data_IF_976885544211
#
_entry.id   IF_976885544211
#
_cell.length_a   1.000
_cell.length_b   1.000
_cell.length_c   1.000
_cell.angle_alpha   90.00
_cell.angle_beta   90.00
_cell.angle_gamma   90.00
#
_symmetry.space_group_name_H-M   'P 1'
#
loop_
_entity.id
_entity.type
_entity.pdbx_description
1 polymer ?
#
# COMPACT_ATOMS: atom_id res chain seq x y z
N UNK A 1 -29.97 2.43 -9.26
CA UNK A 1 -30.06 3.12 -8.08
C UNK A 1 -28.38 3.60 -7.47
N UNK A 2 -28.68 4.61 -7.10
CA UNK A 2 -27.32 5.49 -6.64
C UNK A 2 -26.21 4.77 -5.21
N UNK A 3 -25.66 4.38 -5.09
CA UNK A 3 -24.71 3.75 -4.08
C UNK A 3 -24.80 4.65 -3.05
N UNK A 4 -24.33 3.99 -1.99
CA UNK A 4 -24.59 5.04 -0.65
C UNK A 4 -22.85 5.89 -0.72
N UNK A 5 -21.90 5.23 -1.37
CA UNK A 5 -20.92 6.59 -1.90
C UNK A 5 -21.01 7.63 -2.89
N UNK A 6 -22.12 7.67 -3.37
CA UNK A 6 -22.59 7.87 -4.26
C UNK A 6 -23.39 9.59 -3.66
N UNK A 7 -24.06 8.98 -2.76
CA UNK A 7 -25.04 9.91 -1.97
C UNK A 7 -25.00 10.67 -0.94
N UNK A 8 -23.10 9.99 0.02
CA UNK A 8 -22.80 10.60 0.53
C UNK A 8 -21.34 11.79 0.49
N UNK A 9 -20.63 10.88 -0.72
CA UNK A 9 -19.48 11.92 -1.42
C UNK A 9 -19.72 12.28 -2.61
N UNK A 10 -19.67 13.59 -2.78
CA UNK A 10 -19.81 14.37 -3.99
C UNK A 10 -18.39 14.42 -4.19
N UNK A 11 -18.08 13.96 -5.56
CA UNK A 11 -16.74 13.91 -6.18
C UNK A 11 -16.80 14.90 -7.17
N UNK A 12 -16.04 16.26 -6.84
CA UNK A 12 -15.35 17.45 -7.67
C UNK A 12 -14.25 17.09 -9.17
N UNK A 13 -13.61 15.71 -8.92
CA UNK A 13 -13.03 15.72 -9.95
C UNK A 13 -12.49 14.18 -9.60
N UNK A 14 -12.61 13.66 -11.13
CA UNK A 14 -12.18 12.02 -11.44
C UNK A 14 -10.74 11.98 -11.89
N UNK A 15 -9.79 12.10 -11.61
CA UNK A 15 -8.70 12.25 -11.82
C UNK A 15 -7.66 10.98 -10.84
N UNK A 16 -7.53 9.99 -11.91
CA UNK A 16 -6.08 9.18 -11.71
C UNK A 16 -5.26 9.63 -10.32
N UNK A 17 -5.29 9.36 -9.16
CA UNK A 17 -4.13 9.94 -8.37
C UNK A 17 -2.92 8.90 -8.30
N UNK A 18 -1.77 9.59 -9.03
CA UNK A 18 -0.35 8.74 -9.37
C UNK A 18 0.54 9.70 -8.03
N UNK A 19 1.13 8.46 -7.27
CA UNK A 19 1.81 8.68 -6.06
C UNK A 19 2.96 8.88 -6.58
N UNK A 20 3.48 10.35 -5.79
CA UNK A 20 4.31 11.18 -5.80
C UNK A 20 5.92 11.02 -5.00
N UNK A 21 5.81 10.01 -4.02
CA UNK A 21 6.48 9.56 -3.16
C UNK A 21 6.33 7.44 -2.99
N UNK A 22 6.22 6.64 -4.38
CA UNK A 22 6.44 5.78 -3.79
C UNK A 22 7.50 5.10 -3.89
N UNK A 23 7.57 3.90 -2.80
CA UNK A 23 8.76 3.18 -2.50
C UNK A 23 8.07 1.71 -2.43
N UNK A 24 9.06 0.75 -3.33
CA UNK A 24 8.69 -0.29 -3.39
C UNK A 24 10.06 -1.51 -2.69
N UNK A 25 9.84 -2.46 -2.32
CA UNK A 25 10.54 -3.37 -0.95
C UNK A 25 10.16 -4.27 -1.84
N UNK A 26 11.32 -4.93 -2.48
CA UNK A 26 11.57 -6.23 -3.38
C UNK A 26 12.26 -7.00 -2.54
N UNK A 27 11.35 -8.00 -1.85
CA UNK A 27 11.69 -9.52 -0.85
C UNK A 27 11.17 -8.94 0.32
N UNK A 28 10.04 -9.79 0.83
CA UNK A 28 9.03 -9.46 2.09
C UNK A 28 10.08 -10.98 3.20
N UNK A 29 11.26 -10.99 3.25
CA UNK A 29 12.47 -11.42 4.00
C UNK A 29 12.14 -10.38 5.48
N UNK A 30 12.71 -11.31 6.53
CA UNK A 30 12.72 -10.29 7.84
C UNK A 30 13.33 -9.29 7.60
N UNK A 31 14.68 -9.03 6.63
CA UNK A 31 15.20 -7.91 6.44
C UNK A 31 14.21 -6.54 5.31
N UNK A 32 13.42 -7.36 5.21
CA UNK A 32 12.61 -6.25 3.56
C UNK A 32 11.60 -6.21 4.53
N UNK A 33 10.77 -6.72 5.43
CA UNK A 33 9.98 -6.64 6.41
C UNK A 33 10.34 -5.14 7.37
N UNK A 34 11.75 -4.96 8.31
CA UNK A 34 12.25 -4.46 8.67
C UNK A 34 12.44 -2.88 8.38
N UNK A 35 12.64 -3.16 7.51
CA UNK A 35 12.67 -1.69 5.86
C UNK A 35 11.33 -1.36 5.97
N UNK A 36 10.35 -1.85 5.13
CA UNK A 36 8.88 -1.75 5.20
C UNK A 36 8.49 -0.89 6.39
N UNK A 37 8.73 -1.72 7.58
CA UNK A 37 8.01 -0.87 8.48
C UNK A 37 8.83 0.08 9.24
N UNK A 38 10.48 0.34 9.17
CA UNK A 38 10.97 1.84 9.27
C UNK A 38 10.57 2.87 8.21
N UNK A 39 10.23 2.22 6.87
CA UNK A 39 9.81 3.02 6.09
C UNK A 39 8.57 3.91 6.51
N UNK A 40 7.72 2.76 6.83
CA UNK A 40 6.03 3.76 7.26
C UNK A 40 6.13 4.04 8.46
N UNK A 41 6.84 3.86 9.76
CA UNK A 41 7.23 4.39 10.91
C UNK A 41 7.75 5.88 10.38
N UNK A 42 8.63 6.25 9.59
CA UNK A 42 9.34 7.92 9.53
C UNK A 42 8.49 8.59 8.45
N UNK A 43 7.15 8.11 8.03
CA UNK A 43 5.91 8.70 7.08
C UNK A 43 6.95 9.11 5.49
N UNK A 44 7.65 8.32 5.23
CA UNK A 44 8.21 8.00 4.07
C UNK A 44 7.91 8.30 2.82
N UNK A 45 6.61 7.79 2.54
CA UNK A 45 6.41 6.96 1.47
C UNK A 45 4.31 7.42 1.54
N UNK A 46 3.92 7.80 0.33
CA UNK A 46 2.67 7.70 -0.13
C UNK A 46 1.60 6.90 -0.23
N UNK A 47 3.03 5.75 -0.89
CA UNK A 47 2.66 4.87 -1.67
C UNK A 47 3.74 3.25 -1.36
N UNK A 48 3.67 2.37 -0.78
CA UNK A 48 4.33 1.19 -0.69
C UNK A 48 3.71 -0.13 -0.79
N UNK A 49 4.91 -0.34 -2.08
CA UNK A 49 4.89 -1.73 -2.61
C UNK A 49 5.46 -2.75 -2.78
N UNK A 50 5.33 -3.91 -2.53
CA UNK A 50 5.48 -4.94 -1.98
C UNK A 50 6.16 -5.84 -2.86
N UNK A 51 7.00 -6.40 -3.39
CA UNK A 51 7.38 -7.31 -4.51
C UNK A 51 8.04 -8.91 -3.87
N UNK A 52 7.54 -10.17 -4.03
CA UNK A 52 8.24 -11.00 -3.83
C UNK A 52 7.74 -12.21 -4.71
N UNK A 53 7.90 -13.37 -4.57
CA UNK A 53 7.65 -14.74 -5.57
C UNK A 53 6.83 -15.63 -5.01
N UNK A 54 6.84 -15.34 -3.39
CA UNK A 54 6.14 -16.43 -2.84
C UNK A 54 4.60 -15.45 -2.56
N UNK A 55 3.52 -15.86 -3.20
CA UNK A 55 2.11 -14.84 -3.14
C UNK A 55 1.41 -15.09 -2.27
N UNK A 56 1.33 -16.41 -1.14
CA UNK A 56 0.76 -16.33 0.16
C UNK A 56 1.27 -15.58 1.34
N UNK A 57 2.65 -15.57 1.31
CA UNK A 57 3.77 -14.83 2.20
C UNK A 57 3.47 -13.43 2.10
N UNK A 58 3.40 -12.94 0.69
CA UNK A 58 3.16 -11.64 0.18
C UNK A 58 1.89 -10.82 0.79
N UNK A 59 1.18 -11.72 0.36
CA UNK A 59 -0.09 -11.33 0.78
C UNK A 59 -0.55 -11.16 2.26
N UNK A 60 0.07 -12.25 2.88
CA UNK A 60 0.01 -12.31 4.28
C UNK A 60 0.52 -11.18 4.78
N UNK A 61 2.00 -10.78 4.82
CA UNK A 61 2.89 -9.38 5.04
C UNK A 61 2.06 -8.05 4.68
N UNK A 62 1.25 -7.98 3.05
CA UNK A 62 0.93 -6.71 3.17
C UNK A 62 -0.64 -6.57 3.95
N UNK A 63 -1.28 -7.59 3.86
CA UNK A 63 -2.86 -7.43 5.21
C UNK A 63 -1.89 -6.93 6.63
N UNK A 64 -1.10 -7.61 7.12
CA UNK A 64 -1.04 -7.02 8.59
C UNK A 64 -0.18 -5.23 8.47
N UNK A 65 0.31 -5.07 7.78
CA UNK A 65 0.37 -3.89 7.60
C UNK A 65 -0.56 -2.86 7.10
N UNK A 66 -1.32 -3.42 6.22
CA UNK A 66 -2.89 -2.83 5.92
C UNK A 66 -3.78 -2.59 7.04
N UNK A 67 -3.88 -3.65 8.19
CA UNK A 67 -4.53 -3.43 9.61
C UNK A 67 -3.84 -2.39 10.25
N UNK A 68 -2.31 -2.46 10.35
CA UNK A 68 -1.88 -1.08 11.13
C UNK A 68 -2.13 0.26 10.25
N UNK A 69 -2.96 0.89 9.47
CA UNK A 69 -3.00 1.79 8.57
C UNK A 69 -3.54 2.54 9.49
N UNK A 70 -4.41 2.21 10.46
CA UNK A 70 -5.14 3.35 11.52
C UNK A 70 -3.93 4.29 12.06
N UNK A 71 -2.42 3.93 12.43
CA UNK A 71 -1.67 4.47 12.63
C UNK A 71 -0.37 4.71 12.00
N UNK A 72 -0.72 5.12 10.51
CA UNK A 72 0.49 5.44 9.81
C UNK A 72 -0.46 6.06 9.22
N UNK A 73 0.59 6.96 8.17
CA UNK A 73 0.37 7.95 7.30
C UNK A 73 0.96 7.82 5.66
N UNK A 74 0.96 6.66 4.99
CA UNK A 74 1.00 6.07 4.25
C UNK A 74 -0.16 5.24 3.58
N UNK A 75 -1.47 6.34 2.95
CA UNK A 75 -2.81 5.76 2.70
C UNK A 75 -2.38 4.31 1.73
N UNK A 76 -1.57 3.90 1.09
CA UNK A 76 -2.04 3.07 0.18
C UNK A 76 -0.47 2.25 0.21
N UNK A 77 -1.31 0.69 0.55
CA UNK A 77 0.08 -0.25 0.86
C UNK A 77 -0.32 -1.56 -0.10
N UNK A 78 0.34 -2.23 -1.37
CA UNK A 78 -0.08 -2.59 -2.55
C UNK A 78 1.52 -4.15 -2.15
N UNK A 79 0.47 -5.12 -3.09
CA UNK A 79 1.63 -6.13 -3.14
C UNK A 79 1.58 -6.66 -4.34
N UNK A 80 2.67 -7.23 -5.32
CA UNK A 80 2.08 -8.21 -6.18
C UNK A 80 3.56 -9.00 -6.76
N UNK A 81 3.59 -9.65 -7.07
CA UNK A 81 4.55 -10.59 -8.09
C UNK A 81 4.72 -9.98 -9.45
N UNK A 82 3.81 -9.66 -9.84
CA UNK A 82 4.29 -8.45 -10.59
C UNK A 82 5.43 -7.44 -10.93
N UNK A 83 6.36 -6.94 -11.61
CA UNK A 83 6.85 -5.68 -10.88
C UNK A 83 6.02 -4.26 -11.22
N UNK A 84 4.64 -4.76 -12.51
CA UNK A 84 3.99 -3.29 -12.45
C UNK A 84 3.64 -3.36 -11.09
N UNK A 85 3.19 -4.04 -9.84
CA UNK A 85 2.89 -3.79 -8.74
C UNK A 85 2.02 -2.40 -8.42
N UNK A 86 0.98 -2.10 -9.22
CA UNK A 86 -0.24 -1.21 -8.50
C UNK A 86 -0.77 -0.99 -7.40
#
# INVERSE_FOLDING_TARGET
MATLKDQLIHNLLKEEQTPQNKITVVGVGAIGMACAISILMKDLADELALVDVIEDKLKGEMMDLQHGSLFLRTPKIVSGKDYKAE
#
